data_IF_582667934190
#
_entry.id   IF_582667934190
#
_cell.length_a   1.000
_cell.length_b   1.000
_cell.length_c   1.000
_cell.angle_alpha   90.00
_cell.angle_beta   90.00
_cell.angle_gamma   90.00
#
_symmetry.space_group_name_H-M   'P 1'
#
loop_
_entity.id
_entity.type
_entity.pdbx_description
1 polymer ?
#
# COMPACT_ATOMS: atom_id res chain seq x y z
N UNK A 1 -0.76 10.23 -3.70
CA UNK A 1 0.44 9.96 -5.21
C UNK A 1 -0.53 9.67 -5.84
N UNK A 2 -0.61 10.13 -7.22
CA UNK A 2 -1.38 9.72 -9.14
C UNK A 2 -1.23 8.59 -9.30
N UNK A 3 0.31 7.88 -8.74
CA UNK A 3 0.22 6.50 -9.47
C UNK A 3 -0.27 5.45 -8.57
N UNK A 4 -0.83 5.86 -7.39
CA UNK A 4 -1.41 5.10 -6.14
C UNK A 4 -2.72 5.20 -6.39
N UNK A 5 -3.56 6.29 -6.50
CA UNK A 5 -4.79 6.63 -7.15
C UNK A 5 -5.22 5.25 -8.44
N UNK A 6 -4.48 5.76 -9.24
CA UNK A 6 -4.52 5.05 -10.68
C UNK A 6 -4.20 3.75 -10.26
N UNK A 7 -3.17 3.48 -9.51
CA UNK A 7 -3.66 1.58 -8.88
C UNK A 7 -4.70 1.27 -8.36
N UNK A 8 -4.87 2.17 -7.47
CA UNK A 8 -6.42 1.84 -7.17
C UNK A 8 -7.56 1.83 -7.90
N UNK A 9 -7.46 2.60 -8.86
CA UNK A 9 -8.69 2.35 -10.16
C UNK A 9 -8.65 1.18 -10.77
N UNK A 10 -7.22 0.59 -10.72
CA UNK A 10 -7.28 -0.21 -11.87
C UNK A 10 -7.66 -1.75 -11.17
N UNK A 11 -7.17 -1.57 -10.05
CA UNK A 11 -7.74 -2.57 -9.02
C UNK A 11 -8.78 -2.72 -9.56
N UNK A 12 -10.23 -1.93 -9.24
CA UNK A 12 -11.43 -1.93 -9.42
C UNK A 12 -11.85 -2.45 -10.91
N UNK A 13 -11.01 -1.34 -11.75
CA UNK A 13 -11.93 -1.45 -12.83
C UNK A 13 -11.13 -2.65 -14.69
N UNK A 14 -9.93 -3.43 -13.50
CA UNK A 14 -9.49 -4.20 -14.63
C UNK A 14 -8.45 -5.29 -13.40
N UNK A 15 -9.46 -5.80 -12.59
CA UNK A 15 -8.94 -6.72 -11.29
C UNK A 15 -8.17 -7.89 -12.27
N UNK A 16 -8.25 -8.31 -13.21
CA UNK A 16 -7.38 -9.65 -13.68
C UNK A 16 -6.45 -9.43 -14.14
N UNK A 17 -6.03 -8.19 -14.66
CA UNK A 17 -4.88 -7.59 -14.99
C UNK A 17 -4.20 -6.90 -14.17
N UNK A 18 -4.57 -6.57 -13.53
CA UNK A 18 -3.69 -6.49 -11.85
C UNK A 18 -3.15 -7.47 -11.37
N UNK A 19 -4.10 -8.46 -10.63
CA UNK A 19 -3.91 -10.00 -10.42
C UNK A 19 -2.63 -10.35 -11.06
N UNK A 20 -2.55 -10.31 -12.32
CA UNK A 20 -1.73 -11.46 -13.17
C UNK A 20 -0.11 -10.25 -12.88
N UNK A 21 -0.21 -9.48 -12.51
CA UNK A 21 1.16 -8.61 -12.18
C UNK A 21 1.40 -8.29 -10.62
N UNK A 22 0.69 -8.73 -9.79
CA UNK A 22 -0.25 -8.33 -8.52
C UNK A 22 1.49 -8.83 -7.45
N UNK A 23 2.05 -10.00 -7.83
CA UNK A 23 3.61 -10.21 -7.48
C UNK A 23 4.80 -9.09 -7.53
N UNK A 24 4.18 -8.57 -8.53
CA UNK A 24 5.82 -7.11 -8.81
C UNK A 24 5.55 -5.69 -8.34
N UNK A 25 4.30 -5.66 -7.95
CA UNK A 25 3.69 -4.70 -7.13
C UNK A 25 3.91 -4.34 -5.92
N UNK A 26 4.17 -5.86 -4.89
CA UNK A 26 4.13 -5.77 -3.88
C UNK A 26 5.97 -4.98 -3.24
N UNK A 27 6.73 -4.93 -3.92
CA UNK A 27 7.96 -4.86 -3.86
C UNK A 27 8.11 -3.27 -3.92
N UNK A 28 7.94 -2.68 -4.81
CA UNK A 28 7.25 -1.09 -4.74
C UNK A 28 6.51 -0.07 -3.81
N UNK A 29 5.56 -1.32 -3.91
CA UNK A 29 4.86 -0.94 -2.50
C UNK A 29 4.94 -1.04 -1.20
N UNK A 30 5.51 -1.98 -0.54
CA UNK A 30 6.36 -2.35 0.37
C UNK A 30 7.46 -1.29 0.83
N UNK A 31 8.36 -1.15 -0.02
CA UNK A 31 9.67 -0.04 -0.28
C UNK A 31 8.83 1.33 0.40
N UNK A 32 8.11 1.74 -0.62
CA UNK A 32 7.15 2.99 0.00
C UNK A 32 6.38 3.33 1.50
N UNK A 33 5.83 1.92 2.04
CA UNK A 33 5.24 1.78 3.24
C UNK A 33 6.26 1.60 4.56
N UNK A 34 7.19 1.02 4.12
CA UNK A 34 8.73 0.66 5.03
C UNK A 34 9.59 2.22 5.14
N UNK A 35 9.67 2.78 3.68
CA UNK A 35 10.25 4.49 4.17
C UNK A 35 10.20 4.93 5.16
N UNK A 36 11.61 5.43 5.71
CA UNK A 36 11.51 6.47 7.32
C UNK A 36 12.46 7.55 6.34
N UNK A 37 12.07 8.93 6.37
CA UNK A 37 13.43 9.98 6.19
C UNK A 37 14.32 9.88 7.00
N UNK A 38 15.19 10.64 6.79
CA UNK A 38 16.23 10.54 7.51
C UNK A 38 15.96 11.44 9.23
N UNK A 39 16.96 11.66 9.70
CA UNK A 39 16.99 12.24 11.15
C UNK A 39 17.01 13.65 10.89
N UNK A 40 17.72 14.42 10.16
CA UNK A 40 17.61 15.81 9.84
C UNK A 40 16.71 16.14 8.99
N UNK A 41 15.81 15.37 8.46
CA UNK A 41 14.21 15.63 7.62
C UNK A 41 13.87 16.52 8.31
N UNK A 42 13.47 17.91 7.46
CA UNK A 42 12.70 18.89 7.77
C UNK A 42 11.21 18.64 7.85
N UNK A 43 10.21 18.72 8.84
CA UNK A 43 9.05 18.89 9.26
C UNK A 43 8.17 18.51 7.91
N UNK A 44 7.92 19.19 6.37
CA UNK A 44 7.45 19.08 5.38
C UNK A 44 7.88 17.91 4.59
N UNK A 45 8.89 17.35 4.79
CA UNK A 45 9.58 15.99 4.51
C UNK A 45 9.34 14.57 4.97
N UNK A 46 8.66 14.68 6.33
CA UNK A 46 8.31 13.81 7.18
C UNK A 46 6.63 13.94 6.96
N UNK A 47 5.98 14.97 6.61
CA UNK A 47 5.22 15.09 6.12
C UNK A 47 4.56 14.52 5.42
N UNK A 48 5.10 14.78 4.09
CA UNK A 48 5.00 14.19 2.63
C UNK A 48 4.94 12.72 2.72
N UNK A 49 6.35 12.24 3.56
CA UNK A 49 6.47 10.84 3.55
C UNK A 49 5.15 10.47 4.26
N UNK A 50 4.52 10.64 5.44
CA UNK A 50 3.66 10.56 5.50
C UNK A 50 1.81 10.31 4.76
N UNK A 51 1.80 11.17 4.06
CA UNK A 51 1.44 11.36 3.18
C UNK A 51 1.38 10.29 2.06
N UNK A 52 2.53 9.54 1.76
CA UNK A 52 2.64 8.75 0.73
C UNK A 52 2.56 7.50 1.33
N UNK A 53 3.41 7.38 2.26
CA UNK A 53 2.38 5.67 3.23
C UNK A 53 1.08 5.46 3.31
N UNK A 54 0.08 6.76 3.70
CA UNK A 54 -1.26 6.93 3.63
C UNK A 54 -1.92 6.91 1.97
N UNK A 55 -1.50 6.94 1.31
CA UNK A 55 -2.19 6.92 -0.32
C UNK A 55 -1.21 5.44 -0.41
N UNK A 56 -0.08 5.05 -0.08
CA UNK A 56 0.59 3.64 -0.74
C UNK A 56 -1.15 2.72 -0.07
N UNK A 57 -0.99 2.50 1.10
CA UNK A 57 -1.91 2.18 1.74
C UNK A 57 -3.48 2.09 1.72
N UNK A 58 -3.81 2.93 0.70
CA UNK A 58 -4.99 2.82 0.14
C UNK A 58 -4.97 2.49 -1.14
N UNK A 59 -4.15 2.24 -1.92
CA UNK A 59 -4.04 1.30 -3.03
C UNK A 59 -3.82 -0.23 -2.46
N UNK A 60 -3.07 -0.25 -1.39
CA UNK A 60 -2.99 -2.16 -0.76
C UNK A 60 -4.34 -2.10 -0.44
N UNK A 61 -4.93 -1.47 -0.10
CA UNK A 61 -6.38 -1.65 0.85
C UNK A 61 -7.46 -2.34 -0.98
N UNK A 62 -7.01 -1.65 -2.03
CA UNK A 62 -7.66 -1.72 -2.99
C UNK A 62 -7.92 -3.09 -3.69
N UNK A 63 -5.91 -3.34 -3.68
CA UNK A 63 -5.53 -4.65 -3.84
C UNK A 63 -6.36 -6.08 -3.40
N UNK A 64 -6.33 -5.53 -1.79
CA UNK A 64 -6.58 -6.74 -1.21
C UNK A 64 -8.47 -6.95 -1.43
N UNK A 65 -9.08 -6.13 -1.98
CA UNK A 65 -10.30 -6.57 -2.48
C UNK A 65 -10.45 -6.94 -4.00
N UNK A 66 -9.70 -7.76 -4.55
CA UNK A 66 -9.36 -8.39 -5.50
C UNK A 66 -9.35 -9.64 -5.27
N UNK A 67 -10.80 -10.59 -5.54
CA UNK A 67 -10.81 -12.03 -5.65
C UNK A 67 -9.42 -12.46 -6.15
N UNK A 68 -9.48 -13.24 -5.37
CA UNK A 68 -7.72 -14.28 -5.47
C UNK A 68 -6.43 -13.47 -5.38
N UNK A 69 -6.68 -12.29 -4.85
CA UNK A 69 -5.50 -11.64 -4.31
C UNK A 69 -4.41 -12.60 -3.33
N UNK A 70 -5.48 -13.07 -2.07
CA UNK A 70 -4.85 -14.00 -1.35
C UNK A 70 -3.72 -15.41 -1.53
N UNK A 71 -4.29 -15.63 -2.73
CA UNK A 71 -3.23 -16.72 -3.47
C UNK A 71 -2.10 -16.06 -4.02
N UNK A 72 -1.44 -15.09 -4.02
CA UNK A 72 -0.44 -14.36 -3.73
C UNK A 72 0.10 -14.51 -2.43
N UNK A 73 1.48 -15.25 -2.25
CA UNK A 73 1.85 -15.22 -0.81
C UNK A 73 2.94 -13.90 -0.56
N UNK A 74 3.48 -13.51 -1.22
CA UNK A 74 4.01 -12.07 -1.59
C UNK A 74 2.84 -11.69 -1.03
N UNK A 75 2.03 -11.16 -1.66
CA UNK A 75 0.82 -9.65 -1.18
C UNK A 75 0.69 -10.22 0.53
N UNK A 76 0.36 -11.77 0.52
CA UNK A 76 -0.30 -12.18 2.21
C UNK A 76 0.74 -11.89 3.19
N UNK A 77 2.09 -11.69 2.66
CA UNK A 77 3.16 -11.70 3.46
C UNK A 77 3.14 -10.15 4.24
N UNK A 78 2.88 -9.40 2.92
CA UNK A 78 3.05 -7.42 3.24
C UNK A 78 1.66 -7.28 3.77
N UNK A 79 0.51 -8.06 3.64
CA UNK A 79 -0.72 -8.03 4.81
C UNK A 79 -0.10 -8.11 6.04
N UNK A 80 0.42 -8.72 6.28
CA UNK A 80 0.71 -9.65 7.51
C UNK A 80 1.25 -8.98 8.32
N UNK A 81 2.84 -8.27 7.47
CA UNK A 81 3.33 -7.16 8.10
C UNK A 81 2.72 -5.75 8.25
N UNK A 82 1.62 -5.40 7.50
CA UNK A 82 1.21 -4.47 7.74
C UNK A 82 0.11 -4.64 9.11
N UNK A 83 -0.53 -5.74 9.30
CA UNK A 83 -1.13 -5.58 10.83
C UNK A 83 -0.29 -6.12 11.70
N UNK A 84 0.98 -6.64 11.49
CA UNK A 84 1.83 -6.78 12.46
C UNK A 84 2.51 -5.81 13.09
N UNK A 85 2.26 -4.54 12.12
CA UNK A 85 3.38 -3.59 12.47
C UNK A 85 2.02 -2.31 13.12
N UNK A 86 2.09 -1.91 14.71
CA UNK A 86 1.13 -1.39 14.90
C UNK A 86 0.58 0.24 13.89
N UNK A 87 1.57 0.96 14.30
CA UNK A 87 1.55 2.27 13.61
C UNK A 87 1.02 1.99 11.74
N UNK A 88 1.73 0.87 11.22
CA UNK A 88 0.55 0.68 10.18
C UNK A 88 -0.52 -0.16 9.87
N UNK A 89 -0.97 -0.92 10.74
CA UNK A 89 -2.18 -1.71 11.29
C UNK A 89 -3.02 0.13 11.59
N UNK A 90 -2.51 0.72 12.26
CA UNK A 90 -3.83 1.97 12.86
C UNK A 90 -3.64 2.82 11.70
N UNK A 91 -2.71 3.36 10.93
CA UNK A 91 -2.86 4.01 9.79
C UNK A 91 -3.69 3.14 8.64
N UNK A 92 -3.39 2.29 8.03
CA UNK A 92 -3.81 1.01 7.49
C UNK A 92 -5.94 0.95 7.58
N UNK A 93 -6.32 0.98 9.26
CA UNK A 93 -7.60 0.74 9.31
C UNK A 93 -8.08 2.22 9.19
N UNK A 94 -7.62 3.52 9.03
CA UNK A 94 -8.29 4.97 9.42
C UNK A 94 -8.24 4.94 7.75
N UNK A 95 -7.59 4.34 6.40
CA UNK A 95 -7.82 4.73 4.92
C UNK A 95 -8.67 3.46 4.41
N UNK A 96 -8.76 2.54 5.02
CA UNK A 96 -9.75 1.05 4.93
C UNK A 96 -11.34 1.81 5.13
N UNK A 97 -11.58 2.04 4.23
CA UNK A 97 -13.46 2.44 4.21
C UNK A 97 -13.15 4.11 3.54
N UNK A 98 -12.35 5.02 2.99
CA UNK A 98 -12.12 5.88 1.57
C UNK A 98 -12.17 4.99 0.13
#
# INVERSE_FOLDING_TARGET
MPCHLILSKLADKCPSAVLAVLDSIVEPIEKTISHKPKGDAVKQEVDRNEDMIRSALRAISSLSRISGSDYSIRFKNLMNKITATPALAEKYNSVRGE
#
